data_IF_446537097302
#
_entry.id   IF_446537097302
#
_cell.length_a   1.000
_cell.length_b   1.000
_cell.length_c   1.000
_cell.angle_alpha   90.00
_cell.angle_beta   90.00
_cell.angle_gamma   90.00
#
_symmetry.space_group_name_H-M   'P 1'
#
loop_
_entity.id
_entity.type
_entity.pdbx_description
1 polymer ?
#
# COMPACT_ATOMS: atom_id res chain seq x y z
N UNK A 1 12.02 0.56 17.71
CA UNK A 1 10.75 1.67 17.24
C UNK A 1 10.83 2.25 16.60
N UNK A 2 9.71 1.87 16.16
CA UNK A 2 9.65 2.45 14.47
C UNK A 2 8.72 3.48 14.83
N UNK A 3 8.53 5.25 14.80
CA UNK A 3 8.54 6.57 15.21
C UNK A 3 7.93 6.75 13.78
N UNK A 4 6.52 6.56 13.56
CA UNK A 4 5.91 7.17 12.68
C UNK A 4 5.67 8.29 12.01
N UNK A 5 5.57 9.16 11.09
CA UNK A 5 4.97 10.70 11.39
C UNK A 5 3.88 10.55 11.68
N UNK A 6 3.54 12.06 11.84
CA UNK A 6 2.03 12.48 12.52
C UNK A 6 1.07 12.44 10.93
N UNK A 7 -0.26 11.60 11.99
CA UNK A 7 -1.10 11.09 10.76
C UNK A 7 -0.89 10.02 10.00
N UNK A 8 0.06 9.03 10.31
CA UNK A 8 0.64 7.73 9.83
C UNK A 8 0.40 6.92 11.11
N UNK A 9 -0.56 5.65 10.58
CA UNK A 9 -0.87 4.08 11.59
C UNK A 9 0.41 3.59 10.69
N UNK A 10 0.69 3.21 12.36
CA UNK A 10 2.13 2.15 12.52
C UNK A 10 1.17 0.52 12.53
N UNK A 11 1.91 0.36 11.92
CA UNK A 11 1.36 -1.29 12.00
C UNK A 11 2.55 -2.31 11.69
N UNK A 12 2.97 -3.49 12.30
CA UNK A 12 4.35 -4.15 12.34
C UNK A 12 5.48 -3.23 12.36
N UNK A 13 5.69 -3.01 11.52
CA UNK A 13 6.81 -2.86 10.56
C UNK A 13 7.26 -1.49 9.63
N UNK A 14 5.91 -1.00 9.70
CA UNK A 14 5.30 -0.52 8.49
C UNK A 14 4.82 0.84 8.94
N UNK A 15 4.65 1.88 8.73
CA UNK A 15 3.92 3.23 8.13
C UNK A 15 2.54 3.61 7.15
N UNK A 16 1.29 3.87 7.37
CA UNK A 16 0.49 3.36 6.63
C UNK A 16 -0.19 5.08 6.58
N UNK A 17 -0.06 5.31 5.84
CA UNK A 17 -1.44 6.41 5.44
C UNK A 17 -2.42 6.24 4.10
N UNK A 18 -2.97 6.68 4.70
CA UNK A 18 -4.34 6.78 3.62
C UNK A 18 -5.09 8.21 3.43
N UNK A 19 -5.09 8.29 2.23
CA UNK A 19 -5.34 9.78 1.53
C UNK A 19 -7.04 10.21 1.98
N UNK A 20 -7.21 11.13 2.22
CA UNK A 20 -8.79 11.18 2.47
C UNK A 20 -9.19 11.59 0.86
N UNK A 21 -8.44 11.55 -0.04
CA UNK A 21 -9.16 12.21 -1.59
C UNK A 21 -9.29 10.68 -2.39
N UNK A 22 -10.44 10.65 -2.94
CA UNK A 22 -10.26 9.67 -3.96
C UNK A 22 -9.59 10.52 -5.34
N UNK A 23 -8.31 9.69 -5.66
CA UNK A 23 -8.01 10.22 -7.24
C UNK A 23 -7.30 8.74 -7.97
N UNK A 24 -7.18 9.15 -9.07
CA UNK A 24 -6.91 7.73 -10.30
C UNK A 24 -5.33 7.34 -9.60
N UNK A 25 -4.76 6.20 -9.89
CA UNK A 25 -3.93 5.14 -9.35
C UNK A 25 -2.37 5.90 -9.65
N UNK A 26 -2.33 6.75 -10.80
CA UNK A 26 -1.47 7.10 -11.08
C UNK A 26 -1.03 7.98 -10.25
N UNK A 27 -1.78 9.44 -9.92
CA UNK A 27 -1.91 10.40 -8.91
C UNK A 27 -1.81 9.78 -7.34
N UNK A 28 -2.30 8.94 -7.41
CA UNK A 28 -2.21 8.40 -5.67
C UNK A 28 -1.04 7.78 -5.83
N UNK A 29 0.27 7.18 -6.29
CA UNK A 29 1.65 6.42 -6.61
C UNK A 29 2.44 8.00 -6.50
N UNK A 30 2.15 8.81 -7.22
CA UNK A 30 2.51 10.34 -7.41
C UNK A 30 2.63 10.79 -5.73
N UNK A 31 1.43 10.79 -5.02
CA UNK A 31 1.45 11.89 -3.53
C UNK A 31 2.48 10.96 -2.86
N UNK A 32 1.51 9.72 -3.09
CA UNK A 32 2.82 8.42 -2.29
C UNK A 32 4.09 9.18 -2.13
N UNK A 33 4.63 8.23 -3.61
CA UNK A 33 6.29 9.27 -3.90
C UNK A 33 6.65 10.86 -3.30
N UNK A 34 6.04 11.59 -3.36
CA UNK A 34 5.98 13.22 -2.87
C UNK A 34 6.33 12.93 -1.42
N UNK A 35 5.35 11.95 -0.46
CA UNK A 35 5.56 11.98 0.76
C UNK A 35 6.61 11.07 1.13
N UNK A 36 7.82 10.66 0.16
CA UNK A 36 8.68 10.17 0.26
C UNK A 36 8.34 8.50 1.08
N UNK A 37 7.27 7.80 0.22
CA UNK A 37 6.85 6.32 0.35
C UNK A 37 5.91 6.39 -1.28
N UNK A 38 5.83 4.72 -0.61
CA UNK A 38 5.00 4.19 -2.02
C UNK A 38 3.60 4.19 -1.65
N UNK A 39 2.89 3.45 -2.98
CA UNK A 39 1.23 2.55 -2.81
C UNK A 39 1.34 1.57 -1.93
N UNK A 40 0.80 1.25 -1.04
CA UNK A 40 0.33 0.10 -0.13
C UNK A 40 1.19 -1.32 -0.77
N UNK A 41 2.51 -1.78 0.10
CA UNK A 41 2.39 -3.23 -0.51
C UNK A 41 2.09 -4.18 0.72
N UNK A 42 1.18 -5.56 0.51
CA UNK A 42 0.94 -6.62 1.34
C UNK A 42 1.41 -7.73 1.57
N UNK A 43 2.08 -7.84 2.35
CA UNK A 43 3.52 -8.97 2.61
C UNK A 43 3.18 -10.03 3.46
N UNK A 44 1.91 -9.81 4.38
CA UNK A 44 1.09 -10.73 5.28
C UNK A 44 0.11 -10.64 5.04
N UNK A 45 -1.21 -11.48 5.63
CA UNK A 45 -2.44 -12.32 6.14
C UNK A 45 -2.63 -11.02 6.67
N UNK A 46 -1.48 -10.84 7.90
CA UNK A 46 -2.56 -9.63 9.22
C UNK A 46 -2.51 -8.09 8.23
N UNK A 47 -1.84 -7.69 7.74
CA UNK A 47 -1.35 -6.45 6.62
C UNK A 47 -2.81 -6.39 5.67
N UNK A 48 -3.13 -7.72 5.21
CA UNK A 48 -3.81 -7.79 4.56
C UNK A 48 -5.57 -7.95 5.14
N UNK A 49 -6.18 -8.07 6.09
CA UNK A 49 -7.09 -8.32 6.99
C UNK A 49 -6.76 -6.70 7.87
N UNK A 50 -6.32 -6.38 8.28
CA UNK A 50 -5.93 -5.03 8.63
C UNK A 50 -6.07 -3.55 7.50
N UNK A 51 -6.04 -4.08 6.19
CA UNK A 51 -6.15 -3.22 5.07
C UNK A 51 -7.85 -3.43 4.47
N UNK A 52 -8.04 -4.74 4.67
CA UNK A 52 -9.73 -4.97 4.49
C UNK A 52 -10.59 -4.26 5.78
N UNK A 53 -9.84 -4.58 7.19
CA UNK A 53 -11.10 -3.86 7.54
C UNK A 53 -11.36 -2.40 8.15
N UNK A 54 -10.76 -1.41 7.18
CA UNK A 54 -10.87 -0.07 7.10
C UNK A 54 -12.34 0.46 6.27
N UNK A 55 -13.25 -0.77 5.52
CA UNK A 55 -14.29 -0.02 5.10
C UNK A 55 -13.62 0.81 3.85
N UNK A 56 -12.96 1.07 3.39
CA UNK A 56 -12.67 1.82 2.55
C UNK A 56 -12.07 1.62 1.40
N UNK A 57 -12.14 1.94 0.13
CA UNK A 57 -11.68 1.33 -0.84
C UNK A 57 -10.40 2.61 -1.37
N UNK A 58 -9.11 1.83 -1.95
CA UNK A 58 -7.94 2.67 -2.12
C UNK A 58 -7.57 1.76 -3.11
N UNK A 59 -6.74 2.67 -3.72
CA UNK A 59 -5.84 1.90 -4.99
C UNK A 59 -4.17 1.44 -3.80
N UNK A 60 -3.66 0.02 -3.79
CA UNK A 60 -2.38 -0.49 -3.51
C UNK A 60 -1.47 -0.59 -4.60
N UNK A 61 -0.13 -0.76 -4.33
CA UNK A 61 1.34 -0.80 -4.96
C UNK A 61 1.17 -2.15 -5.96
N UNK A 62 -0.09 -2.49 -6.50
CA UNK A 62 -0.44 -3.98 -6.84
C UNK A 62 -0.57 -3.77 -8.09
N UNK A 63 0.49 -3.80 -9.19
CA UNK A 63 -0.09 -3.58 -10.52
C UNK A 63 0.44 -4.48 -11.70
N UNK A 64 -0.28 -4.95 -12.73
CA UNK A 64 0.04 -6.27 -13.52
C UNK A 64 0.00 -5.53 -14.97
N UNK A 65 1.25 -5.58 -15.44
CA UNK A 65 1.63 -5.06 -17.56
C UNK A 65 0.85 -6.35 -18.17
N UNK A 66 0.90 -7.07 -17.90
CA UNK A 66 0.14 -8.35 -18.67
C UNK A 66 -0.61 -9.17 -17.73
N UNK A 67 -1.89 -9.89 -18.05
CA UNK A 67 -2.42 -10.77 -17.55
C UNK A 67 -1.86 -11.59 -16.34
N UNK A 68 -1.98 -11.77 -15.37
CA UNK A 68 -1.04 -12.69 -14.58
C UNK A 68 -0.09 -12.74 -13.62
N UNK A 69 0.62 -11.36 -14.35
CA UNK A 69 1.80 -10.90 -14.10
C UNK A 69 1.70 -9.69 -13.36
N UNK A 70 1.42 -10.19 -12.28
CA UNK A 70 1.53 -9.28 -10.82
C UNK A 70 3.00 -8.95 -10.70
N UNK A 71 2.96 -7.45 -10.34
CA UNK A 71 4.26 -6.56 -8.91
C UNK A 71 3.95 -5.78 -8.59
N UNK A 72 4.45 -5.73 -7.54
CA UNK A 72 4.53 -4.44 -6.12
C UNK A 72 5.38 -3.53 -6.61
N UNK A 73 5.32 -2.61 -6.23
CA UNK A 73 6.06 -1.00 -6.46
C UNK A 73 7.65 -1.16 -6.23
N UNK A 74 7.72 -1.86 -4.94
CA UNK A 74 8.88 -2.29 -4.07
C UNK A 74 9.46 -3.43 -4.22
N UNK A 75 9.24 -4.09 -5.52
CA UNK A 75 10.11 -5.26 -6.19
C UNK A 75 10.01 -6.59 -5.48
N UNK A 76 8.83 -6.31 -4.33
CA UNK A 76 9.07 -7.61 -3.69
C UNK A 76 8.14 -8.60 -4.73
N UNK A 77 8.34 -9.68 -4.97
CA UNK A 77 7.76 -10.91 -5.63
C UNK A 77 6.43 -10.95 -5.19
N UNK A 78 5.35 -11.01 -5.89
CA UNK A 78 4.09 -11.48 -5.53
C UNK A 78 4.06 -12.98 -5.45
N UNK A 79 3.25 -13.59 -3.70
CA UNK A 79 2.74 -14.09 -3.49
C UNK A 79 1.55 -14.49 -3.47
N UNK A 80 0.73 -15.43 -4.24
CA UNK A 80 -0.26 -15.23 -3.76
C UNK A 80 -1.25 -16.05 -3.07
N UNK A 81 -0.47 -16.67 -1.97
CA UNK A 81 -0.85 -16.99 -0.50
C UNK A 81 -0.18 -16.42 0.29
N UNK A 82 -0.07 -15.06 -0.11
CA UNK A 82 0.05 -14.40 1.52
C UNK A 82 -0.88 -14.36 2.68
#
# INVERSE_FOLDING_TARGET
WVCCPNGWIHFEKSCYYISGDMMPSAESEQNCSGMGSHLVVINSEAEQLQQNSKGVNYYIGLSAQQVGQWHWVDQTPYNETA
#
